data_IF_087032488986
#
_entry.id   IF_087032488986
#
_cell.length_a   1.000
_cell.length_b   1.000
_cell.length_c   1.000
_cell.angle_alpha   90.00
_cell.angle_beta   90.00
_cell.angle_gamma   90.00
#
_symmetry.space_group_name_H-M   'P 1'
#
loop_
_entity.id
_entity.type
_entity.pdbx_description
1 polymer ?
#
# COMPACT_ATOMS: atom_id res chain seq x y z
N UNK A 1 27.33 8.06 -5.90
CA UNK A 1 25.92 8.52 -5.69
C UNK A 1 25.47 7.78 -6.84
N UNK A 2 25.91 7.18 -8.18
CA UNK A 2 25.35 6.47 -9.11
C UNK A 2 25.25 5.13 -8.86
N UNK A 3 26.22 4.63 -8.13
CA UNK A 3 26.29 2.65 -7.67
C UNK A 3 24.91 2.42 -6.56
N UNK A 4 24.98 3.26 -5.42
CA UNK A 4 24.12 3.66 -4.62
C UNK A 4 22.61 3.60 -5.19
N UNK A 5 22.11 4.54 -5.76
CA UNK A 5 21.33 4.48 -6.82
C UNK A 5 20.61 3.55 -7.82
N UNK A 6 21.79 2.78 -8.43
CA UNK A 6 21.38 1.57 -9.17
C UNK A 6 21.17 0.19 -8.03
N UNK A 7 21.41 0.02 -6.93
CA UNK A 7 21.23 -0.63 -5.43
C UNK A 7 19.88 -0.35 -5.10
N UNK A 8 19.46 0.53 -5.54
CA UNK A 8 18.09 1.13 -4.77
C UNK A 8 16.73 0.58 -5.53
N UNK A 9 17.26 1.15 -6.82
CA UNK A 9 16.28 0.74 -8.11
C UNK A 9 16.46 -1.36 -8.09
N UNK A 10 17.13 -2.03 -7.77
CA UNK A 10 17.39 -3.29 -7.77
C UNK A 10 16.36 -4.26 -7.06
N UNK A 11 16.71 -3.02 -5.30
CA UNK A 11 15.80 -3.62 -4.36
C UNK A 11 14.53 -3.27 -4.82
N UNK A 12 14.13 -2.27 -5.43
CA UNK A 12 12.81 -2.18 -5.55
C UNK A 12 12.09 -3.20 -6.74
N UNK A 13 12.46 -3.37 -7.84
CA UNK A 13 12.00 -4.22 -8.61
C UNK A 13 12.34 -5.30 -7.91
N UNK A 14 12.95 -6.21 -7.11
CA UNK A 14 12.94 -7.51 -6.05
C UNK A 14 11.65 -7.38 -5.13
N UNK A 15 11.09 -6.03 -4.71
CA UNK A 15 9.98 -5.55 -3.32
C UNK A 15 8.65 -6.09 -4.37
N UNK A 16 8.62 -5.37 -5.91
CA UNK A 16 7.31 -5.43 -6.77
C UNK A 16 7.48 -6.80 -6.47
N UNK A 17 8.57 -7.67 -7.33
CA UNK A 17 8.31 -9.41 -7.75
C UNK A 17 7.77 -9.73 -6.57
N UNK A 18 8.05 -9.49 -5.20
CA UNK A 18 7.67 -10.47 -4.05
C UNK A 18 6.55 -10.24 -4.28
N UNK A 19 5.73 -8.97 -4.07
CA UNK A 19 4.22 -8.60 -4.02
C UNK A 19 3.68 -9.23 -5.23
N UNK A 20 4.06 -9.24 -6.56
CA UNK A 20 3.63 -9.42 -7.42
C UNK A 20 3.46 -10.85 -7.48
N UNK A 21 4.02 -11.84 -6.82
CA UNK A 21 4.21 -13.25 -6.75
C UNK A 21 3.22 -13.64 -5.56
N UNK A 22 3.38 -12.88 -4.32
CA UNK A 22 2.29 -13.03 -4.10
C UNK A 22 0.64 -12.54 -4.27
N UNK A 23 0.62 -12.12 -4.59
CA UNK A 23 -1.19 -11.74 -5.59
C UNK A 23 -1.01 -12.94 -6.51
N UNK A 24 -0.04 -12.99 -7.35
CA UNK A 24 -0.24 -14.20 -8.52
C UNK A 24 -0.72 -15.28 -7.64
N UNK A 25 0.11 -15.88 -6.50
CA UNK A 25 -0.26 -17.34 -6.25
C UNK A 25 -1.28 -17.02 -5.08
N UNK A 26 -2.20 -16.31 -5.37
CA UNK A 26 -3.40 -16.14 -4.05
C UNK A 26 -4.78 -17.24 -3.82
N UNK A 27 -4.52 -17.91 -5.11
CA UNK A 27 -5.28 -19.19 -5.18
C UNK A 27 -4.65 -20.07 -4.95
N UNK A 28 -3.20 -20.20 -4.73
CA UNK A 28 -2.61 -21.22 -4.19
C UNK A 28 -1.95 -21.47 -2.77
N UNK A 29 -2.05 -19.91 -2.64
CA UNK A 29 -1.38 -19.62 -0.95
C UNK A 29 -2.35 -18.88 -0.29
N UNK A 30 -2.54 -19.11 0.83
CA UNK A 30 -3.34 -18.14 1.76
C UNK A 30 -2.87 -16.87 1.82
N UNK A 31 -3.59 -15.71 1.41
CA UNK A 31 -3.74 -14.44 1.24
C UNK A 31 -2.47 -14.09 2.21
N UNK A 32 -2.53 -14.05 3.63
CA UNK A 32 -2.06 -13.69 4.66
C UNK A 32 -0.73 -14.21 4.86
N UNK A 33 -0.25 -15.50 4.56
CA UNK A 33 0.98 -16.71 4.38
C UNK A 33 1.75 -15.17 2.89
N UNK A 34 1.24 -15.27 2.11
CA UNK A 34 1.73 -14.89 0.69
C UNK A 34 2.43 -13.43 0.95
N UNK A 35 1.23 -12.42 1.37
CA UNK A 35 1.36 -11.04 1.76
C UNK A 35 2.40 -10.56 2.83
N UNK A 36 2.47 -11.56 3.81
CA UNK A 36 3.41 -11.34 4.70
C UNK A 36 4.62 -11.99 4.83
N UNK A 37 4.38 -12.81 3.98
CA UNK A 37 6.04 -13.27 3.09
C UNK A 37 6.79 -12.24 2.28
N UNK A 38 5.76 -11.89 1.53
CA UNK A 38 6.15 -10.53 0.64
C UNK A 38 6.68 -9.30 1.38
N UNK A 39 6.28 -9.26 2.63
CA UNK A 39 6.23 -8.42 3.72
C UNK A 39 7.57 -8.12 4.33
N UNK A 40 7.78 -9.32 4.55
CA UNK A 40 8.87 -9.63 5.67
C UNK A 40 10.09 -9.78 4.42
N UNK A 41 10.25 -9.91 2.86
CA UNK A 41 11.37 -10.50 2.38
C UNK A 41 11.51 -9.04 1.62
N UNK A 42 10.23 -7.82 1.76
CA UNK A 42 10.83 -6.33 1.51
C UNK A 42 11.42 -6.07 2.53
N UNK A 43 11.26 -6.11 3.57
CA UNK A 43 11.88 -5.57 5.47
C UNK A 43 12.74 -5.86 5.30
N UNK A 44 13.59 -7.32 5.30
CA UNK A 44 14.94 -7.64 5.09
C UNK A 44 15.73 -7.03 4.00
N UNK A 45 15.13 -7.35 2.69
CA UNK A 45 15.35 -6.06 2.13
C UNK A 45 16.04 -4.53 1.89
N UNK A 46 15.02 -4.22 2.51
CA UNK A 46 15.34 -2.25 2.79
C UNK A 46 15.72 -2.17 3.89
N UNK A 47 16.89 -2.88 4.97
CA UNK A 47 17.29 -2.94 6.04
C UNK A 47 18.47 -1.82 5.91
N UNK A 48 19.35 -2.36 4.64
CA UNK A 48 20.03 -1.49 4.43
C UNK A 48 19.86 -0.13 4.13
N UNK A 49 19.07 0.43 2.98
CA UNK A 49 18.47 1.60 2.72
C UNK A 49 17.50 2.61 3.75
N UNK A 50 17.34 1.63 4.52
CA UNK A 50 16.71 2.82 5.61
C UNK A 50 17.57 2.94 6.95
N UNK A 51 18.61 1.99 7.02
CA UNK A 51 19.81 1.89 7.79
C UNK A 51 20.32 3.36 7.78
N UNK A 52 20.60 3.78 6.42
CA UNK A 52 21.38 4.93 6.04
C UNK A 52 20.66 5.94 6.26
N UNK A 53 19.24 6.31 5.96
CA UNK A 53 18.10 7.14 6.08
C UNK A 53 17.59 7.17 6.85
N UNK A 54 17.46 6.86 8.37
CA UNK A 54 16.31 6.92 9.01
C UNK A 54 16.13 7.81 9.81
N UNK A 55 16.74 9.09 9.48
CA UNK A 55 16.94 10.22 10.36
C UNK A 55 15.73 11.37 9.97
N UNK A 56 14.71 11.58 10.68
CA UNK A 56 13.52 12.23 9.93
C UNK A 56 12.19 11.51 9.22
N UNK A 57 12.63 10.29 8.70
CA UNK A 57 11.33 9.74 7.80
C UNK A 57 9.92 9.14 8.80
N UNK A 58 10.28 8.46 10.51
CA UNK A 58 9.67 8.30 11.72
C UNK A 58 9.63 8.97 12.57
N UNK A 59 9.75 10.33 11.98
CA UNK A 59 9.32 11.35 13.23
C UNK A 59 7.81 11.46 13.61
N UNK A 60 7.31 11.13 14.37
CA UNK A 60 5.90 11.45 14.67
C UNK A 60 5.58 12.56 15.68
N UNK A 61 5.03 13.41 14.46
CA UNK A 61 4.33 14.91 15.48
C UNK A 61 3.07 14.67 15.35
N UNK A 62 1.97 15.29 16.26
CA UNK A 62 0.53 15.70 16.50
C UNK A 62 -0.27 15.69 15.24
N UNK A 63 0.74 16.67 14.00
CA UNK A 63 0.02 16.72 12.51
C UNK A 63 0.51 15.81 11.93
N UNK A 64 0.78 15.02 11.87
CA UNK A 64 1.34 13.92 11.02
C UNK A 64 0.11 12.96 11.30
N UNK A 65 0.01 12.89 12.46
CA UNK A 65 -0.71 11.93 13.27
C UNK A 65 -2.49 12.02 13.17
N UNK A 66 -2.54 13.50 13.07
CA UNK A 66 -3.88 13.86 12.40
C UNK A 66 -4.70 13.95 11.38
N UNK A 67 -3.39 14.27 10.33
CA UNK A 67 -3.51 14.56 8.78
C UNK A 67 -3.51 12.92 8.27
N UNK A 68 -2.90 11.95 9.04
CA UNK A 68 -2.96 10.68 8.58
C UNK A 68 -4.02 9.85 9.03
N UNK A 69 -4.75 10.25 10.05
CA UNK A 69 -6.08 9.23 10.81
C UNK A 69 -7.00 9.76 9.97
N UNK A 70 -6.85 11.38 9.76
CA UNK A 70 -8.08 12.03 9.29
C UNK A 70 -8.68 11.73 7.56
N UNK A 71 -7.42 11.62 7.45
CA UNK A 71 -7.29 11.43 5.62
C UNK A 71 -7.53 9.68 5.55
N UNK A 72 -7.23 8.39 6.09
CA UNK A 72 -7.82 7.47 6.04
C UNK A 72 -9.42 7.35 6.75
N UNK A 73 -9.93 8.00 7.29
CA UNK A 73 -11.00 8.07 7.76
C UNK A 73 -12.18 9.47 6.30
N UNK A 74 -11.64 10.22 5.83
CA UNK A 74 -12.17 10.30 4.41
C UNK A 74 -11.86 9.76 3.26
N UNK A 75 -11.31 9.18 3.38
CA UNK A 75 -10.98 7.95 2.31
C UNK A 75 -11.89 6.97 2.38
N UNK A 76 -12.32 6.45 3.71
CA UNK A 76 -13.39 5.00 4.27
C UNK A 76 -14.58 5.71 3.90
N UNK A 77 -14.42 7.02 4.40
CA UNK A 77 -16.31 7.56 3.63
C UNK A 77 -16.47 7.71 2.39
N UNK A 78 -15.52 8.40 1.94
CA UNK A 78 -15.55 7.95 0.65
C UNK A 78 -15.57 7.07 -0.36
N UNK A 79 -15.17 6.01 0.03
CA UNK A 79 -15.13 4.36 -0.17
C UNK A 79 -16.63 3.65 0.01
N UNK A 80 -17.05 4.41 0.76
CA UNK A 80 -18.03 3.59 1.28
C UNK A 80 -19.62 4.43 0.33
N UNK A 81 -19.34 5.51 0.09
CA UNK A 81 -20.27 6.68 -0.62
C UNK A 81 -20.46 6.16 -1.92
N UNK A 82 -19.34 5.91 -2.51
CA UNK A 82 -18.66 6.05 -3.93
C UNK A 82 -19.15 4.01 -4.57
N UNK A 83 -18.54 3.17 -3.13
CA UNK A 83 -19.35 1.99 -3.52
C UNK A 83 -20.89 1.54 -4.43
N UNK A 84 -21.78 2.21 -3.65
CA UNK A 84 -23.11 1.70 -4.33
C UNK A 84 -23.19 2.44 -5.69
N UNK A 85 -22.44 3.52 -5.91
CA UNK A 85 -22.55 4.70 -7.13
C UNK A 85 -21.67 3.74 -7.98
N UNK A 86 -20.80 3.45 -8.10
CA UNK A 86 -19.67 2.52 -8.40
C UNK A 86 -20.27 1.41 -9.72
N UNK A 87 -21.02 0.25 -8.55
CA UNK A 87 -21.86 -0.92 -9.01
C UNK A 87 -22.97 -0.72 -9.87
N UNK A 88 -23.14 0.64 -10.00
CA UNK A 88 -24.41 0.94 -10.96
C UNK A 88 -23.31 1.28 -11.98
N UNK A 89 -22.47 1.84 -12.22
CA UNK A 89 -21.63 2.15 -13.56
C UNK A 89 -20.89 1.00 -14.02
N UNK A 90 -20.07 0.48 -13.04
CA UNK A 90 -19.58 -0.87 -13.16
C UNK A 90 -19.90 -2.02 -12.56
N UNK A 91 -20.96 -2.87 -13.41
CA UNK A 91 -21.17 -4.30 -12.75
C UNK A 91 -20.63 -5.14 -11.91
N UNK A 92 -19.39 -5.25 -12.97
CA UNK A 92 -18.04 -6.26 -12.47
C UNK A 92 -18.12 -5.82 -11.44
N UNK A 93 -18.06 -4.68 -10.32
CA UNK A 93 -17.75 -4.49 -8.73
C UNK A 93 -18.26 -5.15 -7.74
N UNK A 94 -19.83 -5.27 -8.45
CA UNK A 94 -20.49 -6.18 -7.13
C UNK A 94 -20.57 -8.38 -7.37
N UNK A 95 -19.19 -8.39 -7.98
CA UNK A 95 -18.24 -9.78 -8.54
C UNK A 95 -17.40 -9.84 -7.76
N UNK A 96 -16.40 -8.88 -8.21
CA UNK A 96 -15.09 -8.74 -7.62
C UNK A 96 -14.88 -8.34 -5.94
N UNK A 97 -15.74 -7.43 -5.68
CA UNK A 97 -15.81 -7.09 -4.18
C UNK A 97 -16.10 -8.10 -3.52
N UNK A 98 -17.16 -8.97 -3.73
CA UNK A 98 -17.26 -9.85 -2.57
C UNK A 98 -16.03 -11.07 -2.84
N UNK A 99 -15.63 -11.30 -4.02
CA UNK A 99 -14.48 -12.19 -4.22
C UNK A 99 -13.29 -11.55 -3.43
N UNK A 100 -12.82 -10.93 -3.17
CA UNK A 100 -11.92 -9.62 -2.46
C UNK A 100 -11.99 -10.04 -1.35
N UNK A 101 -12.89 -9.93 -0.86
CA UNK A 101 -13.70 -9.90 1.05
C UNK A 101 -13.77 -11.64 1.26
N UNK A 102 -14.03 -12.32 0.37
CA UNK A 102 -13.96 -14.11 0.52
C UNK A 102 -12.46 -14.31 0.73
N UNK A 103 -11.56 -13.98 -0.06
CA UNK A 103 -9.97 -14.05 0.30
C UNK A 103 -9.33 -13.30 1.39
N UNK A 104 -9.73 -12.44 1.94
CA UNK A 104 -9.67 -11.60 3.22
C UNK A 104 -10.20 -12.81 4.83
N UNK A 105 -11.45 -13.70 4.65
CA UNK A 105 -11.59 -13.99 5.37
C UNK A 105 -11.10 -15.58 5.57
N UNK A 106 -9.84 -15.89 4.54
CA UNK A 106 -9.30 -16.87 4.98
C UNK A 106 -8.85 -17.16 6.45
N UNK A 107 -8.80 -18.40 6.57
CA UNK A 107 -7.95 -18.53 7.72
C UNK A 107 -6.51 -17.77 7.92
N UNK A 108 -6.25 -16.99 8.78
CA UNK A 108 -7.14 -16.65 10.44
C UNK A 108 -8.64 -15.99 10.52
N UNK A 109 -8.63 -15.18 9.22
CA UNK A 109 -9.53 -14.16 9.18
C UNK A 109 -9.19 -12.83 9.30
N UNK A 110 -9.94 -11.35 8.69
CA UNK A 110 -9.06 -10.47 8.82
C UNK A 110 -8.69 -9.79 10.32
N UNK A 111 -9.75 -10.14 11.14
CA UNK A 111 -9.46 -9.51 12.67
C UNK A 111 -8.21 -10.56 13.03
N UNK A 112 -8.33 -11.84 13.50
CA UNK A 112 -6.91 -12.14 13.79
C UNK A 112 -5.99 -12.03 12.49
N UNK A 113 -5.78 -11.83 11.70
CA UNK A 113 -4.73 -11.57 10.60
C UNK A 113 -3.70 -9.99 10.94
N UNK A 114 -5.00 -9.16 11.68
CA UNK A 114 -4.47 -7.99 11.97
C UNK A 114 -3.14 -8.00 12.04
N UNK A 115 -2.38 -8.23 12.89
CA UNK A 115 -0.96 -8.18 12.95
C UNK A 115 -0.25 -8.37 11.91
N UNK A 116 -0.64 -9.44 10.61
CA UNK A 116 0.15 -9.25 9.56
C UNK A 116 -0.42 -8.23 8.61
N UNK A 117 -1.30 -7.75 8.75
CA UNK A 117 -2.10 -6.48 7.87
C UNK A 117 -1.12 -5.33 8.31
N UNK A 118 -0.99 -4.84 9.66
CA UNK A 118 0.21 -4.09 10.10
C UNK A 118 1.37 -4.21 9.06
N UNK A 119 1.79 -5.54 9.14
CA UNK A 119 3.48 -5.84 8.88
C UNK A 119 3.03 -5.57 7.33
N UNK A 120 2.13 -5.69 6.13
CA UNK A 120 2.06 -5.44 5.35
C UNK A 120 1.82 -4.22 4.88
N UNK A 121 1.27 -3.49 5.26
CA UNK A 121 0.98 -1.91 5.02
C UNK A 121 2.35 -1.21 5.47
N UNK A 122 3.31 -1.41 6.79
CA UNK A 122 3.82 -1.01 6.84
C UNK A 122 5.47 -1.13 5.96
N UNK A 123 5.15 -2.59 5.58
CA UNK A 123 6.03 -2.59 4.44
C UNK A 123 5.87 -2.06 3.30
N UNK A 124 4.76 -2.00 2.59
CA UNK A 124 4.16 -0.93 1.97
C UNK A 124 4.56 0.23 1.52
N UNK A 125 4.36 0.75 3.12
CA UNK A 125 4.67 2.48 3.03
C UNK A 125 6.23 2.33 2.53
N UNK A 126 6.94 1.42 3.50
CA UNK A 126 8.26 1.49 3.35
C UNK A 126 8.96 1.69 1.89
N UNK A 127 8.32 0.54 0.90
CA UNK A 127 9.12 0.03 -0.52
C UNK A 127 8.17 1.37 -1.24
N UNK A 128 6.80 1.64 -1.24
CA UNK A 128 6.23 2.32 -2.35
C UNK A 128 6.59 3.89 -2.29
N UNK A 129 6.76 4.53 -0.77
CA UNK A 129 6.37 6.20 -0.18
C UNK A 129 7.96 6.21 0.17
N UNK A 130 8.40 4.85 0.81
CA UNK A 130 9.90 5.52 0.69
C UNK A 130 10.94 5.35 -0.12
N UNK A 131 11.22 3.71 -0.13
CA UNK A 131 12.18 3.58 -1.09
C UNK A 131 11.65 3.84 -2.81
N UNK A 132 10.22 3.67 -3.23
CA UNK A 132 10.18 3.89 -4.74
C UNK A 132 9.85 5.41 -5.04
N UNK A 133 9.31 6.56 -3.94
CA UNK A 133 9.47 8.13 -4.53
C UNK A 133 10.80 8.30 -4.51
N UNK A 134 11.80 8.13 -3.72
CA UNK A 134 13.04 8.54 -3.41
C UNK A 134 14.18 7.86 -4.73
N UNK A 135 13.46 6.52 -4.96
CA UNK A 135 14.14 5.93 -6.58
C UNK A 135 13.78 7.11 -7.81
N UNK A 136 12.30 7.45 -7.89
CA UNK A 136 12.02 8.30 -8.69
C UNK A 136 12.27 9.60 -8.77
N UNK A 137 12.69 10.01 -7.21
CA UNK A 137 13.27 11.69 -7.47
C UNK A 137 14.07 11.73 -7.56
N UNK A 138 14.32 12.94 -9.02
CA UNK A 138 15.60 13.72 -9.44
C UNK A 138 15.57 14.82 -8.75
N UNK A 139 16.32 14.27 -7.57
CA UNK A 139 16.86 16.01 -6.44
C UNK A 139 15.64 15.53 -5.44
N UNK A 140 14.81 16.30 -5.42
CA UNK A 140 13.71 16.66 -4.11
C UNK A 140 12.27 15.91 -4.92
N UNK A 141 11.88 14.91 -4.06
CA UNK A 141 10.61 14.38 -4.21
C UNK A 141 9.58 15.31 -4.03
N UNK A 142 8.77 15.24 -5.25
CA UNK A 142 7.60 15.86 -6.01
C UNK A 142 6.85 14.69 -6.69
N UNK A 143 6.07 15.36 -7.48
CA UNK A 143 4.45 14.52 -8.14
C UNK A 143 5.36 13.95 -8.77
N UNK A 144 5.89 13.97 -9.61
CA UNK A 144 6.44 12.93 -10.45
C UNK A 144 6.74 11.60 -9.99
N UNK A 145 7.96 11.85 -9.10
CA UNK A 145 8.09 11.09 -8.21
C UNK A 145 6.64 10.27 -7.39
N UNK A 146 5.82 11.06 -6.99
CA UNK A 146 4.47 9.74 -6.69
C UNK A 146 3.63 9.57 -7.73
N UNK A 147 3.33 10.00 -8.88
CA UNK A 147 3.12 9.11 -10.24
C UNK A 147 3.54 8.33 -10.49
N UNK A 148 4.36 7.90 -11.26
CA UNK A 148 5.27 6.77 -10.92
C UNK A 148 5.82 6.12 -9.97
N UNK A 149 5.64 5.95 -8.37
CA UNK A 149 5.48 5.32 -7.39
C UNK A 149 3.92 4.72 -7.58
N UNK A 150 2.91 5.57 -7.48
CA UNK A 150 1.58 5.25 -7.45
C UNK A 150 1.48 4.23 -9.02
N UNK A 151 1.81 4.19 -9.98
CA UNK A 151 2.00 3.61 -11.24
C UNK A 151 2.51 1.95 -10.61
N UNK A 152 4.09 1.91 -10.47
CA UNK A 152 4.30 0.64 -9.93
C UNK A 152 3.69 -0.11 -8.78
N UNK A 153 3.13 1.00 -7.76
CA UNK A 153 1.98 -0.17 -6.90
C UNK A 153 1.03 -0.45 -7.43
N UNK A 154 0.66 -0.15 -9.00
CA UNK A 154 -0.40 -1.07 -9.38
C UNK A 154 0.08 -2.36 -9.71
N UNK A 155 1.10 -2.80 -9.58
CA UNK A 155 1.76 -3.98 -10.48
C UNK A 155 1.79 -5.15 -9.80
N UNK A 156 1.62 -5.17 -8.30
CA UNK A 156 0.67 -6.59 -7.71
C UNK A 156 -0.93 -6.65 -7.96
N UNK A 157 -1.45 -5.82 -7.98
CA UNK A 157 -2.89 -5.47 -8.46
C UNK A 157 -3.15 -6.25 -10.01
N UNK A 158 -2.70 -5.96 -10.64
CA UNK A 158 -2.43 -6.06 -12.40
C UNK A 158 -1.71 -8.25 -12.05
N UNK A 159 -0.87 -8.15 -11.22
CA UNK A 159 -0.97 -9.87 -10.78
C UNK A 159 -2.04 -11.01 -10.26
N UNK A 160 -2.62 -10.12 -9.59
CA UNK A 160 -4.09 -10.22 -8.77
C UNK A 160 -5.26 -10.29 -10.09
N UNK A 161 -4.87 -9.75 -11.17
CA UNK A 161 -5.74 -9.62 -12.06
C UNK A 161 -7.34 -9.16 -11.41
N UNK A 162 -7.55 -8.01 -10.94
CA UNK A 162 -8.31 -7.07 -11.21
C UNK A 162 -8.34 -5.71 -11.38
N UNK A 163 -8.77 -5.18 -12.21
CA UNK A 163 -8.90 -4.02 -12.64
C UNK A 163 -9.69 -2.82 -11.43
N UNK A 164 -10.68 -3.41 -11.07
CA UNK A 164 -10.76 -2.42 -10.01
C UNK A 164 -9.85 -2.19 -9.48
N UNK A 165 -9.28 -3.14 -8.41
CA UNK A 165 -7.96 -3.18 -7.22
C UNK A 165 -6.61 -2.21 -7.92
N UNK A 166 -6.51 -2.58 -9.39
CA UNK A 166 -5.59 -1.49 -9.77
C UNK A 166 -6.19 0.53 -9.36
N UNK A 167 -7.27 0.41 -10.09
CA UNK A 167 -7.99 2.06 -9.86
C UNK A 167 -7.69 2.40 -8.78
N UNK A 168 -8.34 1.35 -7.38
CA UNK A 168 -7.87 1.51 -6.46
C UNK A 168 -7.04 1.97 -5.70
N UNK A 169 -5.65 0.79 -6.16
CA UNK A 169 -4.27 1.05 -5.49
C UNK A 169 -3.90 2.42 -6.30
N UNK A 170 -4.04 2.62 -7.73
CA UNK A 170 -3.47 4.17 -8.36
C UNK A 170 -3.76 4.95 -7.52
N UNK A 171 -4.95 5.18 -6.93
CA UNK A 171 -6.25 6.53 -6.48
C UNK A 171 -5.75 6.07 -4.93
N UNK A 172 -4.77 5.49 -4.16
CA UNK A 172 -4.97 5.16 -3.11
C UNK A 172 -3.23 5.98 -2.56
N UNK A 173 -2.51 5.32 -4.15
CA UNK A 173 -0.78 5.38 -4.28
C UNK A 173 -0.85 7.13 -4.39
N UNK A 174 -1.52 8.05 -5.28
CA UNK A 174 -1.30 9.25 -5.26
C UNK A 174 -2.27 9.75 -4.11
N UNK A 175 -2.54 9.87 -3.37
CA UNK A 175 -3.27 9.99 -1.91
C UNK A 175 -1.97 9.70 -0.96
N UNK A 176 -1.74 8.54 -0.95
CA UNK A 176 -0.83 8.58 0.14
C UNK A 176 0.83 9.18 0.15
N UNK A 177 1.03 8.99 -1.69
CA UNK A 177 2.29 9.42 -2.16
C UNK A 177 2.07 11.05 -1.78
N UNK A 178 1.11 11.95 -1.88
CA UNK A 178 0.99 13.14 -1.74
C UNK A 178 1.26 13.63 -0.62
N UNK A 179 0.67 12.59 0.95
CA UNK A 179 0.84 12.58 2.27
C UNK A 179 2.48 12.91 2.64
N UNK A 180 3.28 11.57 1.81
CA UNK A 180 4.70 11.56 2.12
C UNK A 180 5.34 12.66 1.47
N UNK A 181 5.11 13.27 0.48
CA UNK A 181 5.70 14.65 -0.13
C UNK A 181 5.19 15.52 0.98
N UNK A 182 4.08 16.27 1.42
CA UNK A 182 4.09 16.97 2.23
C UNK A 182 3.89 16.97 3.24
N UNK A 183 4.36 15.82 3.86
CA UNK A 183 4.64 15.77 5.09
C UNK A 183 6.41 15.43 5.51
N UNK A 184 6.84 15.14 4.18
CA UNK A 184 8.08 15.01 4.55
C UNK A 184 8.77 13.32 5.04
N UNK A 185 7.85 12.65 5.73
CA UNK A 185 7.67 11.50 6.88
C UNK A 185 7.11 10.30 6.27
N UNK A 186 6.64 9.47 6.95
CA UNK A 186 6.08 8.03 6.50
C UNK A 186 5.02 8.12 7.29
N UNK A 187 5.14 8.99 8.69
CA UNK A 187 4.10 8.16 9.89
C UNK A 187 2.60 8.79 9.29
N UNK A 188 2.27 9.80 8.47
CA UNK A 188 1.09 10.16 7.73
C UNK A 188 0.65 9.50 6.46
N UNK A 189 1.18 8.72 5.82
CA UNK A 189 0.67 7.99 4.89
C UNK A 189 0.90 6.43 5.69
N UNK A 190 1.52 5.92 6.30
CA UNK A 190 1.47 4.83 6.80
C UNK A 190 -0.52 4.66 8.13
N UNK A 191 -0.46 5.88 8.55
CA UNK A 191 -1.35 5.32 9.64
C UNK A 191 -2.70 5.88 9.17
N UNK A 192 -2.60 7.06 7.44
CA UNK A 192 -4.04 6.85 6.45
C UNK A 192 -4.46 5.56 5.94
N UNK A 193 -2.94 4.91 5.51
CA UNK A 193 -3.61 3.36 5.10
C UNK A 193 -3.80 2.35 6.08
N UNK A 194 -3.16 2.70 7.34
CA UNK A 194 -3.70 1.39 7.89
C UNK A 194 -5.66 2.03 8.73
N UNK A 195 -5.61 3.10 8.84
CA UNK A 195 -6.81 3.35 9.17
C UNK A 195 -7.67 3.17 7.97
N UNK A 196 -7.78 3.22 6.46
CA UNK A 196 -8.52 2.93 5.42
C UNK A 196 -8.55 1.73 5.09
N UNK A 197 -7.46 0.49 5.22
CA UNK A 197 -7.46 -0.86 5.69
C UNK A 197 -8.67 -1.63 6.71
N UNK A 198 -8.05 -0.75 7.95
CA UNK A 198 -8.68 -1.15 9.30
C UNK A 198 -10.14 -1.12 9.31
N UNK A 199 -10.91 0.19 8.67
CA UNK A 199 -11.82 0.33 8.50
C UNK A 199 -12.80 0.05 7.57
N UNK A 200 -12.49 -0.54 6.35
CA UNK A 200 -13.10 -0.92 5.34
C UNK A 200 -12.68 -2.44 5.05
N UNK A 201 -11.44 -3.02 5.19
CA UNK A 201 -11.51 -4.51 5.37
C UNK A 201 -11.40 -5.06 6.58
N UNK A 202 -11.44 -4.39 7.94
CA UNK A 202 -12.04 -5.60 8.96
C UNK A 202 -12.87 -5.46 9.63
N UNK A 203 -13.28 -4.07 10.01
CA UNK A 203 -14.50 -3.47 11.02
C UNK A 203 -15.56 -3.14 10.02
N UNK A 204 -15.73 -2.58 9.03
CA UNK A 204 -16.91 -2.04 8.40
C UNK A 204 -16.84 -2.31 6.73
N UNK A 205 -16.89 -3.69 6.37
CA UNK A 205 -16.75 -4.22 4.93
C UNK A 205 -17.93 -3.61 4.17
N UNK A 206 -17.27 -3.52 2.96
CA UNK A 206 -18.58 -2.68 2.01
C UNK A 206 -19.46 -3.68 1.20
N UNK A 207 -18.91 -4.92 1.76
CA UNK A 207 -20.30 -6.09 0.91
C UNK A 207 -19.74 -7.45 2.10
#
# INVERSE_FOLDING_TARGET
MITQTRSSAGVLVLCVLAFCVAMGLREQVNIWLGTGAAALTSLVLLRSFFASRSDGMWQVTRRDMLVGIGTGVVMSLATWALYPVSGELVPQIHTEVPKLYAMLRQTPGPVAAFPVLVLVVLAEEMVWRGLAIDVFACGQPGIRAVLLSAVVYTFPQIAFRSPLLVVVALACGLVWGALRVRTRGLVAPLLAHLTWDLLVFVLFPVA
#
